data_IF_968009491999
#
_entry.id   IF_968009491999
#
_cell.length_a   1.000
_cell.length_b   1.000
_cell.length_c   1.000
_cell.angle_alpha   90.00
_cell.angle_beta   90.00
_cell.angle_gamma   90.00
#
_symmetry.space_group_name_H-M   'P 1'
#
loop_
_entity.id
_entity.type
_entity.pdbx_description
1 polymer ?
#
# COMPACT_ATOMS: atom_id res chain seq x y z
N UNK A 1 -4.82 -11.31 -27.68
CA UNK A 1 -4.03 -12.28 -26.41
C UNK A 1 -4.17 -12.32 -25.25
N UNK A 2 -5.16 -12.98 -24.87
CA UNK A 2 -5.63 -13.26 -23.95
C UNK A 2 -4.85 -14.10 -22.95
N UNK A 3 -3.90 -12.89 -22.39
CA UNK A 3 -3.08 -13.79 -21.12
C UNK A 3 -4.02 -14.38 -20.07
N UNK A 4 -4.23 -15.85 -20.04
CA UNK A 4 -5.11 -16.63 -18.87
C UNK A 4 -4.11 -15.96 -17.89
N UNK A 5 -5.35 -16.26 -16.48
CA UNK A 5 -4.51 -16.11 -15.14
C UNK A 5 -4.06 -17.61 -14.72
N UNK A 6 -2.83 -17.28 -14.70
CA UNK A 6 -1.91 -18.68 -14.75
C UNK A 6 -2.71 -18.94 -12.89
N UNK A 7 -3.38 -19.95 -12.87
CA UNK A 7 -3.54 -20.76 -11.56
C UNK A 7 -2.30 -21.19 -11.11
N UNK A 8 -2.24 -20.93 -9.66
CA UNK A 8 -0.68 -21.79 -9.24
C UNK A 8 -1.13 -22.96 -9.17
N UNK A 9 -1.07 -23.76 -9.54
CA UNK A 9 -1.77 -25.45 -9.59
C UNK A 9 -0.76 -26.37 -9.07
N UNK A 10 0.53 -26.03 -8.46
CA UNK A 10 1.50 -26.67 -7.35
C UNK A 10 0.54 -27.73 -6.38
N UNK A 11 0.55 -28.82 -6.10
CA UNK A 11 0.22 -29.44 -4.82
C UNK A 11 1.07 -29.13 -3.71
N UNK A 12 1.96 -28.39 -3.88
CA UNK A 12 3.32 -28.17 -3.06
C UNK A 12 2.73 -27.33 -2.43
N UNK A 13 1.72 -27.28 -0.86
CA UNK A 13 1.50 -26.28 -0.29
C UNK A 13 3.05 -25.02 0.59
N UNK A 14 3.83 -24.65 -0.24
CA UNK A 14 5.14 -23.90 -0.46
C UNK A 14 4.56 -22.21 -0.73
N UNK A 15 5.06 -21.44 0.17
CA UNK A 15 4.60 -19.72 0.14
C UNK A 15 5.42 -19.60 -1.43
N UNK A 16 4.28 -18.88 -2.20
CA UNK A 16 4.90 -17.91 -2.98
C UNK A 16 4.83 -16.60 -3.56
N UNK A 17 5.76 -15.96 -4.14
CA UNK A 17 5.71 -14.46 -4.36
C UNK A 17 4.93 -14.45 -5.80
N UNK A 18 4.64 -13.20 -5.80
CA UNK A 18 4.23 -12.14 -7.50
C UNK A 18 5.72 -11.72 -7.76
N UNK A 19 6.30 -11.51 -8.91
CA UNK A 19 7.46 -10.88 -9.31
C UNK A 19 7.04 -10.27 -10.55
N UNK A 20 7.75 -8.61 -10.07
CA UNK A 20 7.36 -7.52 -11.36
C UNK A 20 9.02 -7.36 -11.92
N UNK A 21 9.21 -7.25 -13.10
CA UNK A 21 10.54 -7.10 -13.55
C UNK A 21 10.41 -6.35 -14.59
N UNK A 22 11.64 -5.59 -15.31
CA UNK A 22 11.83 -5.20 -16.61
C UNK A 22 11.65 -5.85 -17.73
N UNK A 23 11.17 -5.93 -18.64
CA UNK A 23 11.70 -6.73 -20.16
C UNK A 23 12.23 -5.90 -20.80
N UNK A 24 12.02 -4.69 -20.93
CA UNK A 24 12.79 -3.33 -21.91
C UNK A 24 12.36 -2.30 -20.63
N UNK A 25 13.84 -1.72 -20.18
CA UNK A 25 13.41 -0.52 -19.76
C UNK A 25 12.93 1.01 -20.58
N UNK A 26 13.77 0.54 -21.55
CA UNK A 26 14.09 2.13 -22.97
C UNK A 26 12.42 1.87 -23.37
N UNK A 27 11.80 0.83 -23.83
CA UNK A 27 10.29 0.87 -24.00
C UNK A 27 9.75 1.22 -23.11
N UNK A 28 9.86 1.20 -21.56
CA UNK A 28 8.57 0.85 -20.81
C UNK A 28 7.82 0.17 -20.47
N UNK A 29 8.21 -1.27 -20.90
CA UNK A 29 7.76 -2.33 -20.86
C UNK A 29 8.24 -3.54 -19.56
N UNK A 30 7.37 -2.87 -18.54
CA UNK A 30 7.47 -3.70 -17.75
C UNK A 30 6.11 -4.75 -16.76
N UNK A 31 6.80 -5.83 -16.67
CA UNK A 31 5.73 -7.32 -16.14
C UNK A 31 5.51 -7.47 -15.15
N UNK A 32 4.12 -7.72 -14.63
CA UNK A 32 3.99 -8.72 -13.11
C UNK A 32 2.96 -9.65 -13.66
N UNK A 33 2.50 -10.12 -12.54
CA UNK A 33 1.58 -11.22 -12.58
C UNK A 33 2.76 -12.49 -12.95
N UNK A 34 4.08 -12.70 -12.53
CA UNK A 34 5.11 -14.27 -12.19
C UNK A 34 4.97 -14.83 -10.94
N UNK A 35 4.24 -15.59 -11.12
CA UNK A 35 3.93 -16.15 -9.72
C UNK A 35 5.41 -16.68 -9.27
N UNK A 36 5.97 -17.53 -8.55
CA UNK A 36 7.27 -18.22 -7.65
C UNK A 36 7.42 -18.81 -6.68
N UNK A 37 7.94 -19.52 -6.51
CA UNK A 37 8.11 -19.89 -5.25
C UNK A 37 9.64 -19.68 -4.61
N UNK A 38 9.69 -19.38 -3.44
CA UNK A 38 10.87 -18.86 -3.03
C UNK A 38 12.13 -18.77 -3.46
N UNK A 39 12.81 -20.92 -3.56
CA UNK A 39 13.55 -21.28 -3.60
C UNK A 39 14.35 -20.83 -5.28
N UNK A 40 12.50 -20.50 -6.02
CA UNK A 40 12.50 -20.19 -7.82
C UNK A 40 13.24 -18.65 -7.62
N UNK A 41 13.65 -18.09 -6.88
CA UNK A 41 13.46 -16.43 -6.91
C UNK A 41 14.79 -16.32 -7.12
N UNK A 42 15.75 -16.63 -6.39
CA UNK A 42 17.15 -16.12 -6.34
C UNK A 42 17.61 -16.88 -7.91
N UNK A 43 17.65 -18.03 -8.74
CA UNK A 43 18.03 -18.42 -9.73
C UNK A 43 16.98 -17.15 -10.86
N UNK A 44 15.92 -17.12 -11.09
CA UNK A 44 15.29 -16.50 -11.56
C UNK A 44 16.00 -14.54 -11.89
N UNK A 45 16.89 -14.47 -10.62
CA UNK A 45 16.94 -13.23 -10.47
C UNK A 45 18.45 -12.94 -11.30
N UNK A 46 19.48 -13.70 -10.67
CA UNK A 46 20.54 -14.49 -11.67
C UNK A 46 20.71 -14.09 -13.27
N UNK A 47 19.27 -15.04 -13.94
CA UNK A 47 19.20 -15.35 -15.16
C UNK A 47 18.54 -13.73 -15.84
N UNK A 48 18.05 -12.91 -15.25
CA UNK A 48 17.65 -11.40 -15.43
C UNK A 48 18.88 -10.50 -14.94
N UNK A 49 20.44 -10.60 -14.53
CA UNK A 49 21.25 -9.49 -14.88
C UNK A 49 21.43 -9.00 -13.50
N UNK A 50 19.76 -9.08 -12.76
CA UNK A 50 19.75 -8.34 -11.78
C UNK A 50 19.48 -6.85 -11.88
N UNK A 51 18.92 -6.72 -12.62
CA UNK A 51 18.62 -5.60 -13.52
C UNK A 51 16.60 -5.49 -12.99
N UNK A 52 16.40 -4.02 -12.03
CA UNK A 52 15.18 -3.53 -12.28
C UNK A 52 14.17 -5.24 -12.01
N UNK A 53 14.38 -5.84 -10.99
CA UNK A 53 13.40 -6.70 -10.21
C UNK A 53 12.58 -6.42 -9.01
N UNK A 54 11.21 -7.18 -8.96
CA UNK A 54 10.76 -6.57 -7.47
C UNK A 54 10.12 -7.98 -7.18
N UNK A 55 9.99 -7.96 -5.92
CA UNK A 55 8.60 -9.14 -5.49
C UNK A 55 7.63 -8.31 -4.58
N UNK A 56 6.91 -9.13 -4.51
CA UNK A 56 5.71 -8.95 -3.55
C UNK A 56 6.11 -8.75 -2.29
N UNK A 57 5.81 -7.59 -0.97
CA UNK A 57 6.43 -7.65 0.04
C UNK A 57 5.73 -8.89 1.11
N UNK A 58 4.51 -9.67 0.39
CA UNK A 58 4.23 -10.71 0.90
C UNK A 58 4.58 -11.61 0.74
N UNK A 59 4.26 -12.78 0.97
CA UNK A 59 4.08 -14.09 0.57
C UNK A 59 2.79 -14.86 0.47
N UNK A 60 2.39 -15.43 -0.51
CA UNK A 60 1.32 -15.90 -0.58
C UNK A 60 1.00 -17.40 0.27
N UNK A 61 -0.15 -17.87 0.30
CA UNK A 61 -0.26 -19.42 0.95
C UNK A 61 -1.52 -19.97 0.09
N UNK A 62 -2.06 -19.22 -0.48
CA UNK A 62 -3.28 -19.94 -1.01
C UNK A 62 -3.51 -19.62 -2.68
N UNK A 63 -4.25 -20.37 -3.10
CA UNK A 63 -4.67 -20.69 -4.61
C UNK A 63 -4.17 -19.19 -5.26
N UNK A 64 -5.17 -18.18 -5.41
CA UNK A 64 -4.71 -16.77 -5.41
C UNK A 64 -4.09 -15.84 -4.54
N UNK A 65 -4.22 -14.75 -4.80
CA UNK A 65 -3.54 -13.45 -3.82
C UNK A 65 -4.31 -13.41 -3.01
N UNK A 66 -5.90 -13.13 -3.66
CA UNK A 66 -6.89 -13.14 -2.82
C UNK A 66 -7.48 -13.61 -1.94
N UNK A 67 -7.39 -14.66 -1.62
CA UNK A 67 -7.44 -16.29 -1.22
C UNK A 67 -6.48 -16.42 -0.32
N UNK A 68 -5.54 -15.74 -0.19
CA UNK A 68 -4.47 -16.07 0.81
C UNK A 68 -3.86 -15.82 1.92
N UNK A 69 -3.50 -16.08 2.48
CA UNK A 69 -3.02 -15.31 3.85
C UNK A 69 -1.58 -14.35 3.59
N UNK A 70 -1.82 -13.48 3.95
CA UNK A 70 -0.10 -12.83 3.75
C UNK A 70 0.97 -13.31 5.27
N UNK A 71 2.11 -13.44 4.62
CA UNK A 71 3.13 -14.06 5.41
C UNK A 71 4.26 -13.21 5.41
N UNK A 72 4.52 -12.19 5.58
CA UNK A 72 5.94 -11.33 5.50
C UNK A 72 6.31 -11.15 7.22
N UNK A 73 7.63 -9.99 6.72
CA UNK A 73 8.55 -9.55 7.48
C UNK A 73 7.54 -7.82 7.56
N UNK A 74 7.70 -7.17 8.78
CA UNK A 74 6.91 -5.58 9.05
C UNK A 74 8.06 -4.70 8.59
N UNK A 75 7.44 -3.88 7.52
CA UNK A 75 8.44 -3.25 6.51
C UNK A 75 7.80 -1.42 6.81
N UNK A 76 8.91 -0.91 6.21
CA UNK A 76 8.48 0.50 6.49
C UNK A 76 9.67 1.00 5.10
N UNK A 77 8.89 2.01 4.23
CA UNK A 77 9.91 2.89 3.16
C UNK A 77 9.36 4.55 3.19
N UNK A 78 10.36 4.81 3.34
CA UNK A 78 10.74 6.55 3.75
C UNK A 78 11.60 6.66 2.16
N UNK A 79 10.71 8.01 1.39
CA UNK A 79 11.44 8.34 0.48
C UNK A 79 10.77 9.96 0.79
N UNK A 80 12.20 10.60 0.24
CA UNK A 80 11.57 12.22 0.07
C UNK A 80 12.11 12.57 -1.73
N UNK A 81 10.98 13.36 -2.23
CA UNK A 81 11.33 13.42 -3.52
C UNK A 81 12.97 14.38 -3.68
N UNK A 82 13.36 14.84 -2.94
CA UNK A 82 14.60 15.46 -3.46
C UNK A 82 15.66 15.29 -1.84
N UNK A 83 15.17 15.24 -0.79
CA UNK A 83 16.05 14.94 0.30
C UNK A 83 16.26 13.93 1.13
N UNK A 84 17.20 13.35 0.76
CA UNK A 84 17.82 11.53 1.16
C UNK A 84 18.05 11.76 2.40
N UNK A 85 18.65 12.57 2.93
CA UNK A 85 18.69 13.33 4.26
C UNK A 85 17.52 13.17 5.12
N UNK A 86 16.35 14.16 4.67
CA UNK A 86 14.71 13.45 5.73
C UNK A 86 14.81 12.18 6.09
N UNK A 87 14.12 11.36 4.63
CA UNK A 87 14.40 9.89 4.52
C UNK A 87 15.09 9.25 5.81
N UNK A 88 16.49 9.48 5.66
CA UNK A 88 17.51 9.06 6.69
C UNK A 88 17.08 9.40 8.05
N UNK A 89 16.92 10.58 8.49
CA UNK A 89 16.69 11.09 9.55
C UNK A 89 15.54 10.21 10.81
N UNK A 90 14.06 10.45 9.50
CA UNK A 90 13.04 9.48 9.92
C UNK A 90 13.63 8.04 9.72
N UNK A 91 13.88 7.04 8.79
CA UNK A 91 14.84 5.74 9.43
C UNK A 91 15.57 5.51 10.45
N UNK A 92 16.29 6.62 10.80
CA UNK A 92 17.18 6.64 12.17
C UNK A 92 16.45 6.69 13.02
N UNK A 93 15.08 7.22 13.28
CA UNK A 93 14.16 7.58 13.97
C UNK A 93 13.17 5.75 14.67
N UNK A 94 13.06 5.55 13.42
CA UNK A 94 12.15 4.19 13.83
C UNK A 94 12.95 3.03 14.40
N UNK A 95 14.12 3.14 13.75
CA UNK A 95 15.00 2.00 14.09
C UNK A 95 15.27 2.74 15.82
N UNK A 96 15.35 3.31 15.71
CA UNK A 96 15.13 3.64 17.44
C UNK A 96 13.95 3.65 18.21
N UNK A 97 13.05 4.29 17.33
CA UNK A 97 11.49 3.84 18.10
C UNK A 97 11.38 2.06 18.24
N UNK A 98 11.66 1.07 17.47
CA UNK A 98 12.21 -0.34 17.57
C UNK A 98 12.96 -0.48 18.90
N UNK A 99 14.08 0.01 18.84
CA UNK A 99 14.89 -0.17 20.37
C UNK A 99 14.38 0.23 21.60
N UNK A 100 13.70 1.16 21.76
CA UNK A 100 12.96 1.69 22.70
C UNK A 100 12.01 1.10 23.12
N UNK A 101 10.68 0.91 21.98
CA UNK A 101 9.07 0.62 22.25
C UNK A 101 9.43 -1.07 21.92
N UNK A 102 9.83 -1.45 21.06
CA UNK A 102 10.46 -3.25 21.09
C UNK A 102 10.79 -3.63 21.73
N UNK A 103 11.96 -3.10 22.42
CA UNK A 103 13.24 -3.91 22.53
C UNK A 103 14.08 -5.07 21.82
N UNK A 104 13.71 -4.49 20.75
CA UNK A 104 14.38 -5.18 19.29
C UNK A 104 15.63 -4.57 18.93
N UNK A 105 17.44 -5.37 19.01
CA UNK A 105 18.25 -4.56 18.93
C UNK A 105 18.74 -4.47 17.40
N UNK A 106 18.53 -3.11 17.30
CA UNK A 106 19.42 -2.40 16.26
C UNK A 106 19.71 -3.51 14.79
N UNK A 107 20.84 -4.26 15.46
CA UNK A 107 21.59 -5.31 14.89
C UNK A 107 20.66 -6.54 13.76
N UNK A 108 19.41 -6.68 14.66
CA UNK A 108 18.65 -7.70 14.18
C UNK A 108 17.16 -6.67 13.22
N UNK A 109 17.41 -5.80 12.94
CA UNK A 109 16.75 -4.79 12.10
C UNK A 109 17.57 -5.17 10.52
N UNK A 110 16.98 -4.83 9.45
CA UNK A 110 17.03 -5.26 8.17
C UNK A 110 17.14 -3.88 7.42
N UNK A 111 18.00 -3.45 7.61
CA UNK A 111 17.71 -2.03 6.89
C UNK A 111 19.06 -1.55 5.72
N UNK A 112 17.80 -0.48 4.39
CA UNK A 112 18.28 -1.24 2.73
C UNK A 112 18.29 0.42 2.31
N UNK A 113 19.72 0.76 1.75
CA UNK A 113 19.26 1.71 0.64
C UNK A 113 18.40 0.88 -0.71
N UNK A 114 17.41 2.24 -1.15
CA UNK A 114 17.10 1.58 -2.27
C UNK A 114 16.93 1.66 -3.39
N UNK A 115 18.45 2.25 -3.71
CA UNK A 115 19.14 2.41 -4.88
C UNK A 115 19.40 3.66 -5.88
N UNK A 116 18.36 4.49 -4.57
CA UNK A 116 18.30 5.75 -5.84
C UNK A 116 18.35 6.94 -4.47
N UNK A 117 17.26 7.04 -3.54
CA UNK A 117 16.82 8.34 -2.45
C UNK A 117 16.13 7.54 -1.40
N UNK A 118 15.79 6.50 -1.44
CA UNK A 118 14.78 6.28 -0.39
C UNK A 118 15.69 5.27 0.74
N UNK A 119 15.24 4.54 2.03
CA UNK A 119 15.52 4.31 2.46
C UNK A 119 14.65 3.02 3.15
N UNK A 120 14.69 1.49 3.30
CA UNK A 120 13.99 0.73 3.67
C UNK A 120 14.19 0.19 5.08
N UNK A 121 13.11 -0.52 6.01
CA UNK A 121 13.47 -0.84 6.96
C UNK A 121 12.55 -2.25 6.97
N UNK A 122 13.45 -2.97 7.44
CA UNK A 122 12.24 -4.46 7.68
C UNK A 122 12.57 -4.84 8.99
N UNK A 123 11.95 -5.34 10.19
CA UNK A 123 11.48 -5.58 10.97
C UNK A 123 11.36 -7.50 10.96
N UNK A 124 11.89 -8.57 11.00
CA UNK A 124 11.81 -9.73 10.90
C UNK A 124 10.16 -10.48 11.69
N UNK A 125 10.13 -11.07 11.03
CA UNK A 125 8.42 -11.31 11.51
C UNK A 125 8.65 -12.38 12.46
N UNK A 126 9.93 -12.87 12.43
CA UNK A 126 10.07 -13.93 13.81
C UNK A 126 10.39 -13.38 14.91
N UNK A 127 11.04 -11.77 15.44
CA UNK A 127 11.05 -11.45 16.12
C UNK A 127 9.83 -10.64 17.18
N UNK A 128 8.99 -10.44 15.99
CA UNK A 128 7.40 -9.93 16.92
C UNK A 128 6.43 -11.44 17.01
N UNK A 129 7.00 -12.52 16.05
CA UNK A 129 6.12 -13.50 16.31
C UNK A 129 4.85 -13.65 15.27
N UNK A 130 5.41 -12.80 14.37
CA UNK A 130 4.04 -12.36 13.38
C UNK A 130 3.78 -13.74 12.71
N UNK A 131 2.51 -14.12 12.93
CA UNK A 131 1.85 -15.40 12.06
C UNK A 131 1.09 -14.69 10.75
N UNK A 132 0.86 -15.44 9.70
CA UNK A 132 0.05 -15.73 8.57
C UNK A 132 -1.87 -14.74 9.12
N UNK A 133 -1.70 -13.88 7.95
CA UNK A 133 -2.97 -13.67 8.57
C UNK A 133 -3.58 -12.55 6.91
N UNK A 134 -5.18 -12.76 7.00
CA UNK A 134 -5.70 -12.58 5.86
C UNK A 134 -5.32 -10.62 5.10
N UNK A 135 -5.17 -10.27 6.77
CA UNK A 135 -5.30 -8.52 6.55
C UNK A 135 -4.22 -7.89 7.50
N UNK A 136 -2.82 -8.73 7.02
CA UNK A 136 -1.42 -8.34 7.52
C UNK A 136 -0.89 -7.15 7.08
N UNK A 137 -1.31 -6.92 6.00
CA UNK A 137 -1.34 -5.26 5.24
C UNK A 137 -1.95 -4.13 6.21
N UNK A 138 -3.07 -4.62 6.51
CA UNK A 138 -3.65 -3.53 7.39
C UNK A 138 -3.12 -2.91 8.80
N UNK A 139 -2.61 -4.20 9.58
CA UNK A 139 -2.44 -4.47 11.05
C UNK A 139 -0.56 -3.64 10.66
N UNK A 140 0.18 -3.87 9.46
CA UNK A 140 1.30 -2.92 9.28
C UNK A 140 0.82 -1.83 9.41
N UNK A 141 0.40 -1.58 8.48
CA UNK A 141 -0.46 0.15 8.11
C UNK A 141 -0.73 1.02 9.72
N UNK A 142 -1.16 0.08 10.52
CA UNK A 142 -1.71 0.94 11.76
C UNK A 142 -0.42 0.73 12.53
N UNK A 143 0.81 -0.07 12.53
CA UNK A 143 1.78 0.39 12.98
C UNK A 143 2.89 1.44 12.26
N UNK A 144 2.92 1.39 10.99
CA UNK A 144 3.48 2.17 10.56
C UNK A 144 2.85 4.01 10.53
N UNK A 145 1.29 3.96 11.08
CA UNK A 145 0.30 5.16 10.87
C UNK A 145 0.79 5.68 12.58
N UNK A 146 1.52 4.76 13.93
CA UNK A 146 1.86 4.93 14.76
C UNK A 146 3.52 5.63 14.92
N UNK A 147 4.03 4.63 14.24
CA UNK A 147 5.60 5.29 13.49
C UNK A 147 5.56 6.68 13.26
N UNK A 148 4.74 7.34 12.60
CA UNK A 148 4.66 8.50 11.38
C UNK A 148 4.61 9.41 12.55
N UNK A 149 3.61 9.26 13.75
CA UNK A 149 3.52 10.34 14.75
C UNK A 149 4.51 10.73 15.33
N UNK A 150 5.82 9.89 15.20
CA UNK A 150 7.17 10.09 16.03
C UNK A 150 8.15 10.72 14.77
N UNK A 151 7.79 10.74 13.54
CA UNK A 151 8.73 11.41 12.26
C UNK A 151 8.55 12.98 12.32
N UNK A 152 9.78 13.29 11.72
CA UNK A 152 9.81 15.18 11.89
C UNK A 152 9.35 15.36 10.58
N UNK A 153 9.87 14.48 9.57
CA UNK A 153 9.84 15.06 8.17
C UNK A 153 8.64 14.52 7.39
N UNK A 154 7.73 13.07 8.05
CA UNK A 154 6.77 12.39 7.68
C UNK A 154 6.97 11.57 6.26
N UNK A 155 8.14 11.10 6.07
CA UNK A 155 8.69 10.61 4.78
C UNK A 155 8.15 9.23 4.55
N UNK A 156 7.72 8.56 5.47
CA UNK A 156 7.06 7.23 5.38
C UNK A 156 6.05 7.46 4.98
N UNK A 157 5.69 6.68 3.46
CA UNK A 157 4.71 5.92 2.40
C UNK A 157 4.09 5.29 3.26
N UNK A 158 2.72 5.92 3.74
CA UNK A 158 1.53 5.02 4.02
C UNK A 158 0.67 4.30 3.10
N UNK A 159 0.96 5.02 1.94
CA UNK A 159 0.29 3.97 0.56
C UNK A 159 0.77 2.52 0.60
N UNK A 160 1.88 2.54 0.68
CA UNK A 160 2.66 0.79 0.36
C UNK A 160 1.62 -0.34 0.92
N UNK A 161 0.99 -0.05 1.97
CA UNK A 161 0.28 -1.25 2.70
C UNK A 161 -1.10 -1.91 1.98
N UNK A 162 -0.41 -2.09 0.56
CA UNK A 162 -1.44 -3.19 -0.37
C UNK A 162 -1.07 -4.36 -0.03
N UNK A 163 -2.28 -5.19 -0.69
CA UNK A 163 -1.59 -6.96 -0.31
C UNK A 163 -1.10 -7.05 -1.82
N UNK A 164 -0.90 -6.51 -2.96
CA UNK A 164 0.15 -6.75 -3.67
C UNK A 164 1.31 -5.46 -3.89
N UNK A 165 1.73 -4.99 -2.86
CA UNK A 165 2.86 -4.46 -2.89
C UNK A 165 4.04 -5.11 -3.63
N UNK A 166 4.85 -4.57 -4.73
CA UNK A 166 6.00 -4.97 -5.16
C UNK A 166 7.07 -3.70 -4.60
N UNK A 167 8.27 -4.50 -4.02
CA UNK A 167 9.34 -4.31 -3.14
C UNK A 167 10.45 -4.57 -4.07
N UNK A 168 11.26 -3.60 -4.03
CA UNK A 168 12.95 -3.99 -5.16
C UNK A 168 13.37 -5.30 -4.59
N UNK A 169 13.92 -6.46 -4.85
CA UNK A 169 14.87 -7.64 -4.51
C UNK A 169 16.19 -6.73 -4.23
N UNK A 170 16.73 -7.12 -2.65
CA UNK A 170 18.25 -6.88 -2.57
C UNK A 170 19.15 -7.40 -3.51
N UNK A 171 20.06 -6.64 -3.64
CA UNK A 171 21.42 -6.61 -4.67
C UNK A 171 20.52 -6.62 -6.21
N UNK A 172 19.30 -5.74 -6.33
CA UNK A 172 18.96 -5.69 -7.98
C UNK A 172 19.67 -4.32 -8.39
N UNK A 173 20.07 -4.06 -9.18
CA UNK A 173 19.96 -2.59 -9.52
C UNK A 173 18.72 -2.17 -9.96
N UNK A 174 18.76 -0.57 -9.45
CA UNK A 174 17.83 0.41 -10.02
C UNK A 174 17.90 0.90 -10.91
N UNK A 175 16.67 0.73 -11.74
CA UNK A 175 16.83 1.16 -13.34
C UNK A 175 17.08 2.47 -13.47
N UNK A 176 16.59 3.44 -12.63
CA UNK A 176 17.26 4.91 -13.47
C UNK A 176 18.41 5.40 -12.65
N UNK A 177 19.13 4.92 -11.90
CA UNK A 177 20.25 5.46 -10.70
C UNK A 177 21.52 4.93 -10.68
N UNK A 178 21.39 3.06 -11.77
CA UNK A 178 22.31 2.12 -11.62
C UNK A 178 23.07 1.51 -10.49
N UNK A 179 22.74 2.10 -9.14
CA UNK A 179 22.85 1.95 -7.97
C UNK A 179 21.73 0.41 -7.52
N UNK A 180 22.57 -0.11 -6.81
CA UNK A 180 21.99 -1.57 -6.39
C UNK A 180 21.18 -1.45 -4.86
N UNK A 181 20.28 -1.81 -4.79
CA UNK A 181 19.50 -1.96 -3.64
C UNK A 181 20.37 -2.55 -2.97
N UNK A 182 21.16 -2.14 -1.65
CA UNK A 182 22.02 -3.08 -0.85
C UNK A 182 21.87 -3.00 0.75
N UNK A 183 21.85 -3.89 1.70
CA UNK A 183 21.39 -4.00 3.27
C UNK A 183 22.85 -2.84 4.14
N UNK A 184 22.18 -1.86 4.72
CA UNK A 184 23.47 -1.24 5.41
C UNK A 184 23.11 -1.69 7.24
N UNK A 185 24.11 -1.41 7.72
CA UNK A 185 23.97 -1.43 9.32
C UNK A 185 23.56 -0.42 9.66
N UNK A 186 22.72 -0.22 11.19
CA UNK A 186 22.84 0.70 11.93
C UNK A 186 23.62 1.83 11.87
N UNK A 187 24.77 1.35 11.93
CA UNK A 187 25.71 2.43 11.96
C UNK A 187 26.14 2.87 10.94
N UNK A 188 25.82 2.62 9.95
CA UNK A 188 26.08 2.90 8.68
C UNK A 188 25.23 4.04 7.96
N UNK A 189 23.69 3.69 8.34
CA UNK A 189 22.60 4.37 8.25
C UNK A 189 22.91 6.02 9.21
N UNK A 190 23.50 5.83 10.13
CA UNK A 190 23.98 6.95 11.29
C UNK A 190 24.52 7.67 10.50
N UNK A 191 25.88 7.30 10.12
CA UNK A 191 27.11 7.88 10.10
C UNK A 191 27.52 8.34 8.84
N UNK A 192 27.28 7.36 7.67
CA UNK A 192 27.54 7.37 6.50
C UNK A 192 26.92 8.50 5.76
N UNK A 193 27.31 9.57 4.97
CA UNK A 193 26.92 10.70 3.78
C UNK A 193 26.57 9.74 2.87
N UNK A 194 25.72 10.03 1.98
CA UNK A 194 24.81 9.75 1.26
C UNK A 194 26.08 9.68 -0.04
N UNK A 195 26.84 9.89 -0.29
CA UNK A 195 27.92 9.89 -1.10
C UNK A 195 28.34 8.69 -1.06
N UNK A 196 28.90 8.44 0.47
CA UNK A 196 29.51 6.97 1.01
C UNK A 196 28.51 6.00 0.67
N UNK A 197 27.16 6.15 0.78
CA UNK A 197 26.32 5.00 0.65
C UNK A 197 25.89 4.66 -0.80
N UNK A 198 25.90 5.32 -1.78
CA UNK A 198 26.13 5.45 -3.26
C UNK A 198 27.27 4.88 -3.73
N UNK A 199 28.64 5.12 -3.15
CA UNK A 199 29.55 4.09 -3.18
C UNK A 199 29.41 3.00 -3.08
N UNK A 200 28.96 2.75 -1.89
CA UNK A 200 29.04 0.91 -1.42
C UNK A 200 27.73 0.35 -2.62
N UNK A 201 26.57 0.92 -2.80
CA UNK A 201 25.69 1.25 -3.55
C UNK A 201 26.18 0.53 -5.35
N UNK A 202 26.99 0.53 -5.17
CA UNK A 202 27.90 0.31 -6.95
C UNK A 202 27.85 -0.83 -7.41
N UNK A 203 28.37 -2.05 -6.09
CA UNK A 203 28.18 -3.54 -6.22
C UNK A 203 27.11 -3.74 -5.24
N UNK A 204 27.05 -5.31 -5.69
CA UNK A 204 26.02 -5.76 -4.57
C UNK A 204 26.98 -6.05 -3.61
N UNK A 205 25.99 -6.62 -2.14
CA UNK A 205 26.46 -6.30 -0.71
C UNK A 205 25.85 -7.41 -0.51
N UNK A 206 26.80 -8.30 0.45
CA UNK A 206 26.31 -9.15 1.46
C UNK A 206 26.66 -9.18 2.53
N UNK A 207 25.90 -8.63 4.15
CA UNK A 207 26.33 -8.50 5.52
C UNK A 207 25.73 -10.04 5.65
N UNK A 208 26.69 -10.54 7.02
CA UNK A 208 26.24 -11.67 7.52
C UNK A 208 24.66 -11.92 7.93
N UNK A 209 23.92 -12.88 7.38
CA UNK A 209 22.39 -12.89 7.77
C UNK A 209 22.64 -13.61 9.47
N UNK A 210 21.40 -12.81 9.87
CA UNK A 210 21.23 -12.50 11.22
C UNK A 210 19.81 -13.31 11.35
N UNK A 211 19.85 -14.56 12.07
CA UNK A 211 18.41 -15.10 12.70
C UNK A 211 17.78 -14.74 13.76
N UNK A 212 17.00 -14.04 14.27
CA UNK A 212 16.87 -13.02 15.62
C UNK A 212 15.99 -14.13 16.57
N UNK A 213 16.15 -14.34 17.63
CA UNK A 213 15.02 -15.01 18.24
C UNK A 213 13.96 -13.74 18.74
N UNK A 214 13.20 -14.98 18.51
CA UNK A 214 11.69 -14.28 19.29
C UNK A 214 11.99 -13.79 20.38
N UNK A 215 11.20 -12.76 20.49
CA UNK A 215 10.94 -11.64 21.47
C UNK A 215 9.62 -11.59 22.22
N UNK A 216 9.35 -12.38 23.15
CA UNK A 216 7.78 -12.35 24.30
C UNK A 216 7.46 -10.85 23.92
N UNK A 217 8.26 -9.80 24.64
CA UNK A 217 8.38 -8.71 25.00
C UNK A 217 7.95 -7.98 23.84
N UNK A 218 8.72 -7.91 22.81
CA UNK A 218 8.14 -7.46 21.41
C UNK A 218 6.73 -7.77 20.68
N UNK A 219 6.38 -9.27 20.82
CA UNK A 219 5.36 -9.61 20.51
C UNK A 219 3.98 -9.27 21.35
N UNK A 220 4.14 -9.07 22.78
CA UNK A 220 3.48 -8.43 23.29
C UNK A 220 3.20 -6.99 22.61
N UNK A 221 3.73 -6.01 22.50
CA UNK A 221 3.87 -4.69 22.03
C UNK A 221 2.93 -4.97 20.52
N UNK A 222 3.31 -5.56 19.50
CA UNK A 222 2.59 -6.16 18.02
C UNK A 222 1.19 -6.52 18.66
N UNK A 223 0.56 -7.57 19.09
CA UNK A 223 -0.61 -7.65 19.66
C UNK A 223 -1.49 -6.91 20.13
N UNK A 224 -0.71 -5.62 20.49
CA UNK A 224 -1.51 -4.33 21.16
C UNK A 224 -2.21 -4.29 19.95
N UNK A 225 -1.21 -3.61 18.64
CA UNK A 225 -2.08 -3.20 17.64
C UNK A 225 -2.80 -4.23 16.54
N UNK A 226 -2.68 -5.43 16.65
CA UNK A 226 -4.36 -6.20 16.07
C UNK A 226 -5.07 -5.39 16.78
N UNK A 227 -5.32 -5.44 17.97
CA UNK A 227 -6.10 -5.22 19.19
C UNK A 227 -6.57 -4.19 18.93
N UNK A 228 -5.56 -3.36 18.40
CA UNK A 228 -5.78 -1.25 18.00
C UNK A 228 -6.78 -1.47 16.31
N UNK A 229 -6.35 -2.23 15.72
CA UNK A 229 -7.07 -2.52 14.65
C UNK A 229 -8.26 -2.65 14.52
N UNK A 230 -8.12 -3.76 15.13
CA UNK A 230 -9.70 -4.69 15.41
C UNK A 230 -10.69 -3.54 16.15
N UNK A 231 -10.26 -3.36 17.14
CA UNK A 231 -11.33 -1.85 17.63
C UNK A 231 -11.35 -0.77 16.47
N UNK A 232 -10.63 0.01 16.20
CA UNK A 232 -10.91 0.68 14.82
C UNK A 232 -11.70 0.13 13.65
N UNK A 233 -11.69 -1.09 13.12
CA UNK A 233 -12.74 -1.01 12.13
C UNK A 233 -13.90 -1.58 12.86
N UNK A 234 -13.98 -2.25 14.46
CA UNK A 234 -15.72 -2.38 15.23
C UNK A 234 -16.16 -1.27 15.07
N UNK A 235 -15.55 -0.18 15.39
CA UNK A 235 -15.85 1.58 15.65
C UNK A 235 -16.46 1.83 14.73
N UNK A 236 -15.31 1.90 13.37
CA UNK A 236 -15.89 2.17 12.05
C UNK A 236 -17.28 1.68 11.31
N UNK A 237 -17.41 0.30 11.85
CA UNK A 237 -18.69 -0.36 11.54
C UNK A 237 -20.01 0.23 11.91
N UNK A 238 -19.16 0.40 13.37
CA UNK A 238 -20.69 0.92 14.28
C UNK A 238 -21.25 2.45 13.93
N UNK A 239 -20.32 3.24 13.47
CA UNK A 239 -20.55 4.51 13.08
C UNK A 239 -21.09 4.52 11.57
N UNK A 240 -20.73 3.15 10.97
CA UNK A 240 -21.11 3.52 9.20
C UNK A 240 -22.95 2.94 9.74
N UNK A 241 -23.21 1.66 10.62
CA UNK A 241 -24.58 1.30 10.62
C UNK A 241 -24.90 2.34 11.10
N UNK A 242 -24.95 3.21 11.92
CA UNK A 242 -25.71 4.54 12.70
C UNK A 242 -25.76 5.30 11.65
N UNK A 243 -24.93 5.51 10.10
CA UNK A 243 -25.49 6.13 9.25
C UNK A 243 -25.74 6.06 7.97
N UNK A 244 -25.70 4.34 7.91
CA UNK A 244 -26.36 3.93 6.67
C UNK A 244 -27.99 3.71 6.83
N UNK A 245 -28.83 3.82 7.83
CA UNK A 245 -30.02 4.52 8.33
C UNK A 245 -30.85 5.74 7.77
N UNK A 246 -29.85 6.40 7.06
CA UNK A 246 -30.71 7.88 6.61
C UNK A 246 -29.38 7.85 4.82
N UNK A 247 -30.25 7.25 4.10
CA UNK A 247 -29.96 7.22 2.90
C UNK A 247 -29.78 8.28 2.55
N UNK A 248 -28.69 8.97 1.71
CA UNK A 248 -28.57 10.11 1.18
C UNK A 248 -29.64 10.87 -0.08
N UNK A 249 -30.66 11.73 0.32
CA UNK A 249 -31.32 12.37 -0.74
C UNK A 249 -31.01 13.47 -1.44
N UNK A 250 -30.11 13.71 -1.19
CA UNK A 250 -29.03 15.46 -1.80
C UNK A 250 -28.32 14.83 -2.69
N UNK A 251 -28.05 14.57 -4.18
CA UNK A 251 -26.87 14.83 -4.83
C UNK A 251 -26.46 16.18 -4.77
N UNK A 252 -24.54 15.69 -4.74
CA UNK A 252 -23.75 17.00 -4.57
C UNK A 252 -23.68 17.54 -5.82
N UNK A 253 -23.08 19.02 -6.14
CA UNK A 253 -22.84 19.31 -7.37
C UNK A 253 -21.83 18.85 -8.09
N UNK A 254 -20.80 18.35 -7.05
CA UNK A 254 -20.06 17.65 -8.08
C UNK A 254 -20.48 16.29 -8.58
N UNK A 255 -21.27 15.82 -7.60
CA UNK A 255 -21.68 14.66 -8.71
C UNK A 255 -22.37 14.65 -9.73
N UNK A 256 -23.71 15.79 -9.68
CA UNK A 256 -24.15 16.11 -10.88
C UNK A 256 -23.49 16.33 -11.88
N UNK A 257 -22.31 17.17 -12.05
CA UNK A 257 -21.18 17.49 -12.84
C UNK A 257 -20.51 16.34 -13.25
N UNK A 258 -20.10 15.19 -12.75
CA UNK A 258 -19.41 13.78 -12.86
C UNK A 258 -20.29 12.75 -13.76
N UNK A 259 -21.34 13.01 -13.52
CA UNK A 259 -22.89 12.50 -14.13
C UNK A 259 -23.00 12.66 -15.43
N UNK A 260 -23.23 14.12 -15.55
CA UNK A 260 -23.01 14.59 -16.92
C UNK A 260 -22.32 14.41 -17.87
N UNK A 261 -20.94 15.05 -16.72
CA UNK A 261 -19.25 15.47 -18.15
C UNK A 261 -18.73 14.31 -18.14
N UNK A 262 -19.02 12.91 -17.68
CA UNK A 262 -17.55 12.21 -17.35
C UNK A 262 -16.59 12.14 -16.50
N UNK A 263 -15.76 12.01 -16.81
CA UNK A 263 -14.47 12.13 -16.07
C UNK A 263 -13.02 12.45 -16.73
N UNK A 264 -12.17 12.93 -16.61
CA UNK A 264 -10.87 13.05 -17.40
C UNK A 264 -10.01 12.11 -17.47
N UNK A 265 -8.97 11.50 -18.26
CA UNK A 265 -8.58 10.68 -18.83
C UNK A 265 -7.54 10.94 -17.33
N UNK A 266 -6.88 9.67 -16.93
CA UNK A 266 -6.23 9.37 -16.06
C UNK A 266 -7.05 9.78 -13.97
N UNK A 267 -8.05 10.13 -14.03
CA UNK A 267 -9.00 10.39 -13.02
C UNK A 267 -10.42 9.05 -13.03
N UNK A 268 -10.85 8.65 -14.58
CA UNK A 268 -11.81 7.86 -14.63
C UNK A 268 -11.92 7.09 -13.36
N UNK A 269 -11.22 6.14 -12.90
CA UNK A 269 -11.26 5.21 -11.54
C UNK A 269 -11.24 5.02 -10.52
N UNK A 270 -11.01 6.79 -10.16
CA UNK A 270 -10.82 7.37 -8.77
C UNK A 270 -12.59 8.15 -9.30
N UNK A 271 -13.24 8.83 -10.11
CA UNK A 271 -14.43 9.21 -10.20
C UNK A 271 -15.79 8.08 -10.18
N UNK A 272 -15.47 6.57 -10.86
CA UNK A 272 -16.10 5.68 -10.90
C UNK A 272 -16.54 5.20 -9.52
N UNK A 273 -15.36 5.21 -9.17
CA UNK A 273 -15.31 4.50 -7.20
C UNK A 273 -15.70 5.75 -6.14
N UNK A 274 -15.85 7.33 -7.01
CA UNK A 274 -17.06 7.77 -5.98
C UNK A 274 -18.07 7.70 -6.15
N UNK A 275 -18.68 8.13 -7.40
CA UNK A 275 -19.79 7.91 -8.31
C UNK A 275 -20.28 5.87 -7.71
N UNK A 276 -19.92 5.55 -7.58
CA UNK A 276 -20.51 4.21 -6.66
C UNK A 276 -20.64 4.15 -5.11
N UNK A 277 -19.95 4.59 -4.72
CA UNK A 277 -19.55 5.17 -3.30
C UNK A 277 -20.99 6.24 -3.23
N UNK A 278 -21.01 6.68 -3.47
CA UNK A 278 -22.61 7.94 -3.72
C UNK A 278 -23.81 6.87 -4.12
N UNK A 279 -23.86 6.39 -4.50
CA UNK A 279 -24.99 5.55 -5.30
C UNK A 279 -25.62 4.15 -4.14
N UNK A 280 -24.21 3.58 -4.12
CA UNK A 280 -24.33 2.80 -2.13
C UNK A 280 -24.89 3.76 -1.25
N UNK A 281 -24.16 4.90 -1.13
CA UNK A 281 -25.01 6.14 -0.08
C UNK A 281 -26.19 6.10 -0.27
N UNK A 282 -26.67 6.05 -1.12
CA UNK A 282 -28.52 6.44 -1.70
C UNK A 282 -29.04 5.18 -1.61
N UNK A 283 -28.60 4.14 -1.14
CA UNK A 283 -29.21 3.14 -0.88
C UNK A 283 -30.07 2.28 -2.11
N UNK A 284 -28.73 2.06 -3.22
CA UNK A 284 -29.08 2.19 -4.46
C UNK A 284 -28.52 0.35 -4.49
N UNK A 285 -29.12 -0.76 -5.54
CA UNK A 285 -28.28 -2.22 -4.95
C UNK A 285 -27.33 -1.86 -5.93
N UNK A 286 -26.46 -2.76 -5.88
CA UNK A 286 -25.37 -3.16 -6.24
C UNK A 286 -25.91 -3.41 -8.23
N UNK A 287 -26.76 -4.10 -7.88
CA UNK A 287 -26.83 -4.69 -9.60
C UNK A 287 -28.13 -2.86 -10.33
N UNK A 288 -28.51 -2.43 -9.84
CA UNK A 288 -28.70 -0.99 -10.56
C UNK A 288 -27.38 -0.03 -10.54
N UNK A 289 -26.38 0.19 -9.48
CA UNK A 289 -25.34 0.97 -9.31
C UNK A 289 -24.28 0.62 -10.98
N UNK A 290 -24.12 -1.16 -11.01
CA UNK A 290 -23.42 -1.72 -12.53
C UNK A 290 -23.72 -0.80 -13.39
N UNK A 291 -25.24 -1.34 -13.49
CA UNK A 291 -26.23 -0.92 -14.69
C UNK A 291 -25.77 0.68 -14.90
N UNK A 292 -26.66 1.45 -14.10
CA UNK A 292 -26.31 2.82 -14.80
C UNK A 292 -24.65 3.57 -14.67
N UNK A 293 -24.00 2.62 -14.28
CA UNK A 293 -22.47 3.29 -13.82
C UNK A 293 -21.71 2.72 -15.34
N UNK A 294 -21.96 1.82 -15.71
CA UNK A 294 -21.39 1.16 -17.23
C UNK A 294 -22.25 1.79 -18.61
N UNK A 295 -23.66 2.18 -18.20
CA UNK A 295 -24.07 3.17 -19.09
C UNK A 295 -23.72 4.52 -19.07
N UNK A 296 -23.33 5.18 -17.93
CA UNK A 296 -22.19 6.02 -17.85
C UNK A 296 -21.25 6.06 -18.32
N UNK A 297 -20.35 5.04 -18.19
CA UNK A 297 -19.24 5.04 -18.40
C UNK A 297 -19.06 5.17 -20.12
N UNK A 298 -19.88 4.30 -20.87
CA UNK A 298 -19.90 4.23 -22.39
C UNK A 298 -20.24 5.23 -23.05
N UNK A 299 -20.84 6.14 -22.47
CA UNK A 299 -21.59 7.29 -22.83
C UNK A 299 -21.00 8.78 -22.64
N UNK A 300 -20.20 8.76 -21.36
CA UNK A 300 -19.57 9.87 -20.37
C UNK A 300 -17.76 9.82 -20.91
N UNK A 301 -17.32 8.76 -21.37
CA UNK A 301 -16.02 8.72 -21.25
C UNK A 301 -15.51 8.00 -22.53
N UNK A 302 -14.20 9.10 -22.71
CA UNK A 302 -13.57 8.66 -23.88
C UNK A 302 -12.19 8.50 -23.51
N UNK A 303 -11.32 7.57 -23.21
CA UNK A 303 -12.30 5.92 -23.70
C UNK A 303 -12.73 5.29 -22.35
N UNK A 304 -13.62 4.59 -22.41
CA UNK A 304 -14.38 4.14 -21.24
C UNK A 304 -13.18 3.44 -20.92
N UNK A 305 -13.50 3.12 -19.49
CA UNK A 305 -13.59 2.09 -18.34
C UNK A 305 -13.41 0.86 -18.92
N UNK A 306 -12.51 -0.14 -18.97
CA UNK A 306 -12.75 -1.80 -19.67
C UNK A 306 -13.78 -1.89 -18.51
N UNK A 307 -14.41 -2.96 -18.94
CA UNK A 307 -15.58 -3.75 -18.35
C UNK A 307 -15.91 -4.23 -17.22
N UNK A 308 -14.53 -4.88 -17.48
CA UNK A 308 -13.85 -5.95 -15.84
C UNK A 308 -13.23 -4.90 -15.06
N UNK A 309 -12.57 -4.09 -15.15
CA UNK A 309 -12.51 -3.22 -14.62
C UNK A 309 -13.38 -2.04 -13.55
N UNK A 310 -14.64 -1.87 -14.69
CA UNK A 310 -15.76 -1.22 -13.46
C UNK A 310 -16.16 -2.01 -12.93
N UNK A 311 -16.55 -3.57 -13.21
CA UNK A 311 -17.37 -4.71 -12.47
C UNK A 311 -16.46 -4.44 -11.23
N UNK A 312 -15.21 -4.59 -11.31
CA UNK A 312 -14.09 -4.94 -10.36
C UNK A 312 -14.44 -3.83 -9.32
N UNK A 313 -14.37 -2.20 -9.47
CA UNK A 313 -14.14 -1.09 -8.82
C UNK A 313 -15.81 -1.19 -7.63
N UNK A 314 -16.61 -1.41 -9.32
CA UNK A 314 -18.08 -1.20 -8.07
C UNK A 314 -18.28 -2.72 -7.05
N UNK A 315 -18.04 -3.60 -7.43
CA UNK A 315 -18.17 -4.65 -6.56
C UNK A 315 -17.23 -4.11 -5.12
N UNK A 316 -15.89 -3.97 -5.47
CA UNK A 316 -15.19 -3.26 -4.28
C UNK A 316 -15.64 -2.45 -3.77
N UNK A 317 -16.14 -1.24 -3.81
CA UNK A 317 -17.04 -0.36 -3.21
C UNK A 317 -18.29 -0.73 -2.43
N UNK A 318 -19.11 -1.52 -3.24
CA UNK A 318 -20.09 -1.89 -2.40
C UNK A 318 -19.67 -3.38 -1.30
N UNK A 319 -18.65 -4.29 -1.26
CA UNK A 319 -18.54 -5.31 -0.51
C UNK A 319 -17.79 -4.20 0.98
N UNK A 320 -16.75 -3.22 0.79
CA UNK A 320 -15.65 -2.64 1.26
C UNK A 320 -16.54 -1.50 2.34
N UNK A 321 -15.86 -1.06 3.30
CA UNK A 321 -16.68 -0.29 4.30
C UNK A 321 -15.88 0.95 4.25
N UNK A 322 -15.12 1.37 3.09
CA UNK A 322 -14.77 2.39 2.63
C UNK A 322 -15.47 2.91 2.18
N UNK A 323 -15.82 4.40 1.75
CA UNK A 323 -16.63 5.10 0.77
C UNK A 323 -15.76 6.00 0.77
N UNK A 324 -15.27 6.55 -0.66
CA UNK A 324 -14.67 7.43 -1.28
C UNK A 324 -15.74 8.98 -1.15
N UNK A 325 -15.49 9.68 -0.37
CA UNK A 325 -15.77 10.92 -0.32
C UNK A 325 -15.60 12.65 -0.57
N UNK A 326 -15.91 13.14 0.11
CA UNK A 326 -15.40 14.80 -0.23
C UNK A 326 -14.46 14.92 -0.71
N UNK A 327 -13.12 14.29 0.07
CA UNK A 327 -11.77 14.04 0.26
C UNK A 327 -11.33 14.08 -1.50
N UNK A 328 -11.81 12.72 -1.99
CA UNK A 328 -11.22 12.06 -3.01
C UNK A 328 -11.52 13.64 -4.54
N UNK A 329 -13.33 14.17 -4.27
CA UNK A 329 -13.49 14.74 -5.38
C UNK A 329 -12.88 16.56 -5.14
N UNK A 330 -12.29 16.67 -3.90
CA UNK A 330 -11.50 17.62 -3.80
C UNK A 330 -10.00 17.43 -4.54
N UNK A 331 -9.53 16.33 -4.15
CA UNK A 331 -8.30 16.44 -5.09
C UNK A 331 -8.11 16.10 -6.36
N UNK A 332 -9.54 15.39 -6.47
CA UNK A 332 -9.51 16.16 -8.38
C UNK A 332 -9.99 17.60 -8.98
N UNK A 333 -10.10 18.44 -7.64
CA UNK A 333 -10.30 19.85 -8.16
C UNK A 333 -12.51 19.68 -8.42
N UNK A 334 -12.48 18.85 -8.05
CA UNK A 334 -14.26 18.82 -8.68
C UNK A 334 -15.30 19.49 -8.18
N UNK A 335 -14.72 19.40 -6.60
CA UNK A 335 -15.75 20.22 -5.67
C UNK A 335 -15.88 21.48 -5.51
N UNK A 336 -17.04 21.85 -5.68
CA UNK A 336 -17.95 22.76 -5.57
C UNK A 336 -18.57 23.07 -4.35
N UNK A 337 -17.62 23.34 -3.07
CA UNK A 337 -17.84 23.93 -1.93
C UNK A 337 -18.95 25.19 -1.37
N UNK A 338 -19.27 26.12 -2.45
CA UNK A 338 -20.27 27.21 -2.15
C UNK A 338 -21.10 26.47 -2.29
N UNK A 339 -21.69 25.74 -3.20
CA UNK A 339 -23.13 25.70 -3.21
C UNK A 339 -23.46 24.29 -2.77
N UNK A 340 -22.61 23.33 -2.18
CA UNK A 340 -22.44 22.37 -1.45
C UNK A 340 -23.17 22.43 -0.14
N UNK A 341 -24.33 21.80 -0.30
CA UNK A 341 -25.69 21.57 1.16
C UNK A 341 -24.57 20.69 2.18
N UNK A 342 -23.89 19.51 2.02
CA UNK A 342 -23.34 18.64 2.54
C UNK A 342 -21.98 18.79 3.64
N UNK A 343 -21.63 20.40 3.42
CA UNK A 343 -20.70 21.23 3.93
C UNK A 343 -21.10 21.84 5.27
N UNK A 344 -22.22 22.66 4.87
CA UNK A 344 -23.12 23.19 6.17
C UNK A 344 -23.25 22.59 7.22
N UNK A 345 -23.38 21.25 7.21
CA UNK A 345 -23.90 20.14 8.91
C UNK A 345 -22.11 20.45 9.14
N UNK A 346 -21.13 20.07 8.31
CA UNK A 346 -19.71 19.94 9.21
C UNK A 346 -19.41 21.21 9.89
N UNK A 347 -19.61 22.03 9.54
CA UNK A 347 -19.41 23.63 10.19
C UNK A 347 -19.80 23.60 11.19
N UNK A 348 -20.96 23.71 11.62
CA UNK A 348 -22.11 23.05 12.34
C UNK A 348 -21.81 22.57 13.31
N UNK A 349 -21.52 21.37 13.09
CA UNK A 349 -21.14 20.36 14.31
C UNK A 349 -19.75 20.63 15.37
N UNK A 350 -18.90 21.23 13.94
CA UNK A 350 -17.37 21.81 14.89
C UNK A 350 -17.91 23.20 15.73
N UNK A 351 -18.62 24.02 15.03
CA UNK A 351 -18.87 24.68 16.14
C UNK A 351 -19.33 24.74 17.37
N UNK A 352 -20.20 23.65 17.62
CA UNK A 352 -20.86 23.18 18.87
C UNK A 352 -20.16 22.39 19.64
N UNK A 353 -18.87 21.78 19.05
CA UNK A 353 -18.23 21.05 19.75
C UNK A 353 -16.98 21.70 20.41
N UNK A 354 -16.57 23.30 20.13
CA UNK A 354 -15.88 24.29 20.81
C UNK A 354 -16.43 25.52 21.41
N UNK A 355 -17.93 25.36 21.60
CA UNK A 355 -18.30 26.32 22.26
C UNK A 355 -19.48 25.19 23.76
#
# INVERSE_FOLDING_TARGET
MYQEKEVFTDDRYEPYVELGYWIDYQKRSFTRNKYMYLNDVEPFVRSRHQFGIFQTAYKYDGATIEESNLIGDLYFDFDAEDDFEQARRDAVTTVSFFKTVFKVEERDLKIYFSGKKGIHIMVPANILGIEKHPELNDIFKTIAKHVQNFLKNKTLDLVIYDNKRLLRIPNTIHEKSGYYKIQLTSTELRYLSEAEIKTLAQQPRHLEQRFPAFSPFAHTQYKRYIEQMVREKQELEKEMKKRGNQKLTYTPPCVDYLLENGAEKGARNNTLAALASFKKAQGMSLEDALSELSEWNSTKNNPSIHPRELDKTVRSIYAGYRNYGCSRLKELSICNMAECRLKRKTVNENERRNG
#
